data_IF_868756620923
#
_entry.id   IF_868756620923
#
_cell.length_a   1.000
_cell.length_b   1.000
_cell.length_c   1.000
_cell.angle_alpha   90.00
_cell.angle_beta   90.00
_cell.angle_gamma   90.00
#
_symmetry.space_group_name_H-M   'P 1'
#
loop_
_entity.id
_entity.type
_entity.pdbx_description
1 polymer ?
#
# COMPACT_ATOMS: atom_id res chain seq x y z
N UNK A 1 11.96 -7.58 7.27
CA UNK A 1 10.94 -7.14 5.87
C UNK A 1 10.13 -5.91 6.66
N UNK A 2 9.64 -4.66 6.46
CA UNK A 2 9.37 -3.65 7.38
C UNK A 2 8.47 -3.34 6.84
N UNK A 3 7.25 -2.74 8.08
CA UNK A 3 5.82 -1.65 8.02
C UNK A 3 6.71 -0.40 8.32
N UNK A 4 6.84 0.81 7.20
CA UNK A 4 7.16 2.16 7.60
C UNK A 4 5.83 3.20 7.50
N UNK A 5 6.03 3.67 8.55
CA UNK A 5 4.90 5.02 8.55
C UNK A 5 5.78 6.25 8.18
N UNK A 6 5.36 7.04 7.74
CA UNK A 6 5.85 7.99 7.01
C UNK A 6 4.82 9.35 6.75
N UNK A 7 4.85 10.65 7.52
CA UNK A 7 4.35 12.02 6.95
C UNK A 7 4.90 12.15 5.67
N UNK A 8 3.54 12.77 4.71
CA UNK A 8 3.92 13.02 3.05
C UNK A 8 5.03 14.14 3.54
N UNK A 9 5.13 15.13 4.29
CA UNK A 9 6.52 15.98 4.12
C UNK A 9 7.52 14.61 4.37
N UNK A 10 7.79 13.97 4.86
CA UNK A 10 8.88 13.44 4.56
C UNK A 10 9.54 12.51 3.55
N UNK A 11 8.50 12.04 2.73
CA UNK A 11 8.04 11.41 1.59
C UNK A 11 8.54 12.65 0.47
N UNK A 12 9.32 11.73 -0.23
CA UNK A 12 9.38 12.10 -2.13
C UNK A 12 8.33 11.86 -3.07
N UNK A 13 7.49 12.19 -3.58
CA UNK A 13 6.20 11.40 -4.30
C UNK A 13 7.16 11.68 -5.75
N UNK A 14 7.05 10.46 -7.04
CA UNK A 14 7.73 10.97 -8.15
C UNK A 14 6.53 9.70 -9.35
N UNK A 15 7.44 10.24 -10.61
CA UNK A 15 6.69 9.42 -11.58
C UNK A 15 7.56 8.06 -11.92
N UNK A 16 7.36 6.86 -12.74
CA UNK A 16 8.76 6.09 -12.90
C UNK A 16 7.82 5.36 -13.97
N UNK A 17 8.43 5.29 -14.83
CA UNK A 17 7.96 3.58 -15.72
C UNK A 17 8.78 2.06 -15.31
N UNK A 18 7.58 1.47 -14.99
CA UNK A 18 7.67 0.07 -15.06
C UNK A 18 6.77 -1.20 -15.37
N UNK A 19 7.47 -2.27 -16.07
CA UNK A 19 6.78 -2.97 -16.62
C UNK A 19 5.50 -2.25 -17.81
N UNK A 20 6.28 -1.18 -18.72
CA UNK A 20 5.50 -0.06 -19.61
C UNK A 20 4.53 0.29 -18.82
N UNK A 21 4.25 0.44 -17.77
CA UNK A 21 3.56 1.23 -17.19
C UNK A 21 4.33 2.99 -16.56
N UNK A 22 3.17 3.65 -16.42
CA UNK A 22 3.88 4.91 -16.08
C UNK A 22 2.91 4.67 -14.53
N UNK A 23 3.99 4.36 -13.00
CA UNK A 23 3.69 4.21 -12.00
C UNK A 23 3.66 5.35 -11.06
N UNK A 24 3.42 5.25 -9.96
CA UNK A 24 3.39 6.41 -8.89
C UNK A 24 4.38 5.68 -8.20
N UNK A 25 5.52 6.80 -7.39
CA UNK A 25 6.21 6.54 -6.65
C UNK A 25 6.43 7.14 -5.28
N UNK A 26 6.90 6.65 -4.03
CA UNK A 26 7.44 7.08 -2.56
C UNK A 26 9.19 6.97 -2.77
N UNK A 27 9.78 7.76 -2.42
CA UNK A 27 11.00 7.33 -1.87
C UNK A 27 11.18 8.22 -0.43
N UNK A 28 11.52 7.21 0.65
CA UNK A 28 11.49 7.65 2.01
C UNK A 28 12.91 7.02 2.42
N UNK A 29 13.66 7.69 2.68
CA UNK A 29 15.01 7.65 3.54
C UNK A 29 16.21 6.28 2.79
N UNK A 30 16.03 6.55 1.72
CA UNK A 30 17.12 6.25 0.60
C UNK A 30 16.16 5.02 -0.22
N UNK A 31 15.34 4.44 0.38
CA UNK A 31 14.53 3.64 -0.16
C UNK A 31 13.09 3.70 -1.13
N UNK A 32 13.18 3.42 -1.99
CA UNK A 32 11.85 3.42 -3.32
C UNK A 32 10.81 2.57 -3.38
N UNK A 33 9.37 2.80 -3.05
CA UNK A 33 8.28 2.27 -3.30
C UNK A 33 7.82 2.26 -4.35
N UNK A 34 6.95 1.42 -4.95
CA UNK A 34 5.96 2.02 -5.75
C UNK A 34 4.56 1.47 -5.23
N UNK A 35 4.11 3.11 -5.16
CA UNK A 35 2.47 3.70 -4.55
C UNK A 35 1.51 2.26 -5.40
N UNK A 36 1.03 1.75 -4.58
CA UNK A 36 -0.32 0.49 -5.26
C UNK A 36 -1.48 0.74 -4.99
N UNK A 37 -1.99 1.69 -4.23
CA UNK A 37 -3.17 2.23 -3.51
C UNK A 37 -3.17 3.16 -2.63
N UNK A 38 -4.19 3.50 -2.00
CA UNK A 38 -4.85 4.53 -1.04
C UNK A 38 -6.25 4.47 -0.64
N UNK A 39 -6.05 4.97 0.65
CA UNK A 39 -6.98 5.36 1.57
C UNK A 39 -7.54 6.68 1.98
N UNK A 40 -8.76 6.90 1.80
CA UNK A 40 -9.00 8.25 2.42
C UNK A 40 -8.47 8.27 4.24
N UNK A 41 -8.37 9.09 4.88
CA UNK A 41 -8.07 9.68 6.00
C UNK A 41 -9.42 9.26 7.15
N UNK A 42 -10.33 8.88 6.23
CA UNK A 42 -11.66 8.08 7.59
C UNK A 42 -11.12 6.52 7.48
N UNK A 43 -10.08 6.10 6.80
CA UNK A 43 -9.54 4.57 6.43
C UNK A 43 -8.64 4.40 7.23
N UNK A 44 -8.28 4.75 8.26
CA UNK A 44 -6.53 4.81 8.61
C UNK A 44 -6.66 3.08 8.72
N UNK A 45 -7.49 2.80 9.29
CA UNK A 45 -7.57 1.35 9.98
C UNK A 45 -7.29 -0.08 9.00
N UNK A 46 -7.85 0.37 8.10
CA UNK A 46 -7.70 -0.34 6.78
C UNK A 46 -6.48 -0.16 5.98
N UNK A 47 -6.12 0.87 6.00
CA UNK A 47 -4.09 1.36 5.22
C UNK A 47 -3.85 0.47 6.49
N UNK A 48 -3.45 0.25 7.46
CA UNK A 48 -2.95 -0.16 8.68
C UNK A 48 -3.19 -2.23 8.65
N UNK A 49 -4.15 -2.92 8.41
CA UNK A 49 -4.32 -3.74 8.19
C UNK A 49 -3.85 -4.71 7.06
N UNK A 50 -3.91 -3.65 5.83
CA UNK A 50 -3.37 -4.14 4.52
C UNK A 50 -1.72 -4.23 4.43
N UNK A 51 -1.11 -3.26 5.42
CA UNK A 51 0.10 -2.81 5.08
C UNK A 51 0.72 -4.42 5.49
N UNK A 52 0.10 -4.45 7.19
CA UNK A 52 0.02 -5.74 7.83
C UNK A 52 0.08 -7.07 6.96
N UNK A 53 -1.09 -7.11 6.43
CA UNK A 53 -1.23 -8.58 5.93
C UNK A 53 0.22 -9.14 5.04
N UNK A 54 0.25 -7.93 3.95
CA UNK A 54 1.39 -7.29 2.97
C UNK A 54 2.75 -7.89 4.26
N UNK A 55 2.86 -7.32 5.19
CA UNK A 55 4.23 -7.78 5.88
C UNK A 55 4.27 -9.05 6.39
N UNK A 56 2.94 -9.81 6.97
CA UNK A 56 2.98 -11.28 6.81
C UNK A 56 3.72 -12.27 5.61
N UNK A 57 3.24 -11.47 4.43
CA UNK A 57 3.44 -12.03 3.17
C UNK A 57 5.10 -12.01 2.72
N UNK A 58 6.03 -11.22 3.87
CA UNK A 58 7.32 -10.78 3.26
C UNK A 58 7.31 -9.61 2.64
N UNK A 59 6.59 -8.74 2.50
CA UNK A 59 6.16 -7.96 1.59
C UNK A 59 6.38 -6.59 2.64
N UNK A 60 7.76 -6.00 2.27
CA UNK A 60 8.27 -4.66 2.90
C UNK A 60 7.34 -3.60 2.53
N UNK A 61 6.25 -2.56 3.08
CA UNK A 61 5.71 -1.48 3.08
C UNK A 61 6.03 -0.46 3.54
N UNK A 62 5.53 0.69 2.90
CA UNK A 62 5.76 1.75 3.50
C UNK A 62 3.92 2.59 3.72
N UNK A 63 3.23 2.88 4.76
CA UNK A 63 2.43 4.11 5.09
C UNK A 63 2.40 5.66 4.83
N UNK A 64 2.45 6.14 4.02
CA UNK A 64 2.68 7.67 3.83
C UNK A 64 1.29 8.75 4.19
N UNK A 65 1.29 8.96 5.39
CA UNK A 65 0.26 10.03 6.17
C UNK A 65 0.41 10.83 5.26
N UNK A 66 -1.20 11.48 4.94
CA UNK A 66 -1.21 12.69 4.52
C UNK A 66 -2.76 12.79 5.45
N UNK A 67 -2.88 14.57 5.69
CA UNK A 67 -4.63 14.92 6.04
C UNK A 67 -5.28 14.43 5.61
N UNK A 68 -5.22 14.29 4.29
CA UNK A 68 -6.85 13.94 3.42
C UNK A 68 -6.19 12.09 2.84
N UNK A 69 -5.15 11.49 3.17
CA UNK A 69 -5.35 10.21 2.77
C UNK A 69 -4.19 9.59 3.11
N UNK A 70 -4.03 8.00 3.07
CA UNK A 70 -2.95 7.33 3.38
C UNK A 70 -2.34 6.35 2.41
N UNK A 71 -1.68 6.93 1.83
CA UNK A 71 -0.68 5.98 0.42
C UNK A 71 -0.24 4.95 0.67
N UNK A 72 -0.21 3.59 0.24
CA UNK A 72 0.29 2.60 0.60
C UNK A 72 1.60 2.43 -0.85
N UNK A 73 2.37 2.29 -0.57
CA UNK A 73 3.75 1.61 -1.22
C UNK A 73 4.46 0.38 -0.82
N UNK A 74 4.63 -0.40 -2.04
CA UNK A 74 5.73 -2.04 -1.68
C UNK A 74 6.99 -1.29 -1.97
N UNK A 75 7.99 -1.72 -1.77
CA UNK A 75 9.57 -1.74 -1.65
C UNK A 75 9.89 -2.60 -2.36
N UNK A 76 10.64 -1.71 -3.79
CA UNK A 76 11.14 -2.18 -5.11
C UNK A 76 12.02 -2.78 -5.21
N UNK A 77 12.52 -3.34 -4.04
CA UNK A 77 13.72 -4.17 -4.00
C UNK A 77 13.04 -5.36 -3.26
N UNK A 78 11.93 -5.78 -2.90
CA UNK A 78 10.95 -6.93 -2.84
C UNK A 78 11.14 -7.51 -3.98
N UNK A 79 10.82 -9.28 -3.83
CA UNK A 79 10.66 -9.86 -4.77
C UNK A 79 9.45 -9.64 -5.09
N UNK A 80 8.48 -8.76 -5.61
CA UNK A 80 7.18 -8.35 -5.97
C UNK A 80 6.72 -8.88 -6.95
N UNK A 81 8.14 -8.83 -7.97
CA UNK A 81 7.55 -9.18 -9.59
C UNK A 81 6.88 -10.96 -9.32
N UNK A 82 8.24 -11.52 -8.27
CA UNK A 82 7.57 -12.90 -8.01
C UNK A 82 6.08 -13.48 -7.58
N UNK A 83 5.43 -12.50 -6.91
CA UNK A 83 3.92 -11.85 -6.44
C UNK A 83 3.05 -12.56 -8.39
N UNK A 84 2.27 -13.63 -8.22
CA UNK A 84 1.54 -13.38 -9.28
C UNK A 84 0.14 -12.16 -9.38
N UNK A 85 0.04 -11.76 -10.79
CA UNK A 85 -1.34 -10.65 -10.54
C UNK A 85 -2.14 -10.97 -9.93
N UNK A 86 -2.88 -12.03 -9.94
CA UNK A 86 -3.83 -12.52 -8.99
C UNK A 86 -4.18 -12.28 -7.56
N UNK A 87 -2.44 -13.00 -6.84
CA UNK A 87 -2.45 -12.71 -5.53
C UNK A 87 -2.43 -11.41 -4.93
N UNK A 88 -2.03 -10.79 -6.08
CA UNK A 88 -1.77 -8.86 -6.03
C UNK A 88 -3.12 -9.11 -5.76
N UNK A 89 -4.00 -9.02 -6.97
CA UNK A 89 -5.58 -8.46 -7.01
C UNK A 89 -6.51 -9.15 -5.86
N UNK A 90 -6.29 -10.21 -5.41
CA UNK A 90 -6.68 -10.59 -4.07
C UNK A 90 -6.68 -10.20 -3.15
N UNK A 91 -5.47 -9.86 -2.96
CA UNK A 91 -5.10 -9.41 -1.33
C UNK A 91 -5.72 -7.65 -1.39
N UNK A 92 -5.63 -7.62 -2.67
CA UNK A 92 -6.69 -5.65 -2.48
C UNK A 92 -8.07 -6.14 -2.01
N UNK A 93 -9.02 -6.91 -3.18
CA UNK A 93 -10.36 -7.63 -3.06
C UNK A 93 -10.82 -7.91 -1.58
N UNK A 94 -9.62 -9.01 -0.89
CA UNK A 94 -9.90 -9.12 0.82
C UNK A 94 -10.12 -7.74 1.51
N UNK A 95 -9.19 -6.93 1.65
CA UNK A 95 -9.58 -5.77 2.37
C UNK A 95 -10.62 -4.99 2.02
N UNK A 96 -10.97 -4.49 0.73
CA UNK A 96 -12.18 -4.11 0.17
C UNK A 96 -13.19 -4.94 0.22
N UNK A 97 -13.04 -5.93 0.40
CA UNK A 97 -14.52 -7.40 0.68
C UNK A 97 -14.73 -7.28 2.02
N UNK A 98 -13.80 -6.88 2.94
CA UNK A 98 -14.35 -6.89 5.05
C UNK A 98 -14.98 -5.76 4.53
N UNK A 99 -15.12 -5.12 3.97
CA UNK A 99 -16.32 -3.61 4.41
C UNK A 99 -17.53 -3.80 4.09
N UNK A 100 -17.87 -4.62 2.50
CA UNK A 100 -19.09 -5.51 2.34
C UNK A 100 -19.78 -6.03 3.41
N UNK A 101 -19.18 -6.62 4.20
CA UNK A 101 -19.56 -7.49 5.49
C UNK A 101 -19.83 -7.15 6.40
N UNK A 102 -18.86 -5.56 6.54
CA UNK A 102 -18.92 -5.46 7.72
C UNK A 102 -19.90 -3.59 7.83
N UNK A 103 -20.17 -3.34 6.60
CA UNK A 103 -21.45 -2.62 6.34
C UNK A 103 -22.50 -2.85 6.44
N UNK A 104 -22.83 -4.49 5.84
CA UNK A 104 -23.94 -5.52 6.33
C UNK A 104 -24.28 -5.54 7.83
N UNK A 105 -23.54 -6.25 8.28
CA UNK A 105 -22.89 -6.55 9.70
C UNK A 105 -24.03 -4.76 10.80
N UNK A 106 -23.45 -3.62 10.54
CA UNK A 106 -23.91 -2.73 10.72
C UNK A 106 -25.12 -2.21 10.40
N UNK A 107 -26.04 -2.92 10.22
CA UNK A 107 -27.46 -2.39 9.78
C UNK A 107 -28.21 -3.09 10.47
#
# INVERSE_FOLDING_TARGET
MNLLLANESDCRFFKFWFHDQLCDGISYQGELFCQFHSFSAQRRDQAYDLGSRLLDRGISVIICCSRQRYSLGINLRNNWDAYGEREKQQVLLEVQGMDSVLSQLLR
#
